data_IF_624377856194
#
_entry.id   IF_624377856194
#
_cell.length_a   1.000
_cell.length_b   1.000
_cell.length_c   1.000
_cell.angle_alpha   90.00
_cell.angle_beta   90.00
_cell.angle_gamma   90.00
#
_symmetry.space_group_name_H-M   'P 1'
#
loop_
_entity.id
_entity.type
_entity.pdbx_description
1 polymer ?
#
# COMPACT_ATOMS: atom_id res chain seq x y z
N UNK A 1 -28.91 17.25 17.15
CA UNK A 1 -28.17 16.50 18.92
C UNK A 1 -27.34 15.56 18.07
N UNK A 2 -25.92 15.50 18.27
CA UNK A 2 -24.66 14.40 18.64
C UNK A 2 -23.81 15.50 18.02
N UNK A 3 -23.11 16.15 19.02
CA UNK A 3 -21.66 16.66 18.90
C UNK A 3 -20.60 15.40 18.80
N UNK A 4 -20.21 15.70 17.49
CA UNK A 4 -18.53 15.04 17.80
C UNK A 4 -17.74 16.16 18.70
N UNK A 5 -17.37 15.76 20.32
CA UNK A 5 -16.32 15.85 21.29
C UNK A 5 -15.27 15.93 20.27
N UNK A 6 -14.52 16.74 20.02
CA UNK A 6 -13.13 16.84 19.25
C UNK A 6 -11.99 16.25 20.80
N UNK A 7 -11.45 15.09 20.66
CA UNK A 7 -10.65 14.46 21.49
C UNK A 7 -9.31 15.40 22.13
N UNK A 8 -9.20 16.42 21.57
CA UNK A 8 -8.01 17.31 21.67
C UNK A 8 -8.68 18.12 23.06
N UNK A 9 -9.89 18.26 23.62
CA UNK A 9 -9.96 18.40 25.07
C UNK A 9 -9.89 17.51 25.99
N UNK A 10 -9.56 16.91 25.72
CA UNK A 10 -9.50 15.43 27.06
C UNK A 10 -8.37 15.89 27.63
N UNK A 11 -7.23 16.50 27.19
CA UNK A 11 -6.09 16.26 27.68
C UNK A 11 -5.76 17.74 28.67
N UNK A 12 -6.94 18.98 28.44
CA UNK A 12 -6.93 19.98 29.21
C UNK A 12 -7.50 20.41 30.65
N UNK A 13 -7.85 19.37 31.32
CA UNK A 13 -8.39 19.12 32.92
C UNK A 13 -7.77 17.79 33.99
N UNK A 14 -6.70 17.25 33.28
CA UNK A 14 -6.41 16.03 34.16
C UNK A 14 -5.87 16.84 35.62
N UNK A 15 -5.90 17.29 36.18
CA UNK A 15 -5.33 17.11 37.77
C UNK A 15 -4.81 16.11 37.64
N UNK A 16 -3.25 16.56 37.61
CA UNK A 16 -2.23 15.50 38.01
C UNK A 16 -1.96 14.76 39.42
N UNK A 17 -3.42 14.06 39.15
CA UNK A 17 -3.40 12.85 40.33
C UNK A 17 -2.46 11.86 39.45
N UNK A 18 -1.16 11.35 40.46
CA UNK A 18 -0.61 10.07 40.07
C UNK A 18 -0.88 8.83 40.79
N UNK A 19 -1.69 8.47 40.28
CA UNK A 19 -2.92 7.65 39.90
C UNK A 19 -2.53 6.71 38.77
N UNK A 20 -2.63 5.09 39.09
CA UNK A 20 -2.56 4.25 38.45
C UNK A 20 -3.57 4.27 37.04
N UNK A 21 -4.79 4.77 37.13
CA UNK A 21 -5.91 5.06 36.64
C UNK A 21 -5.66 6.52 35.22
N UNK A 22 -4.83 7.53 35.71
CA UNK A 22 -4.11 8.56 34.59
C UNK A 22 -2.90 8.10 34.26
N UNK A 23 -2.32 7.52 34.64
CA UNK A 23 -1.63 6.91 33.55
C UNK A 23 -1.76 5.53 32.33
N UNK A 24 -3.02 4.50 33.19
CA UNK A 24 -3.44 4.21 32.14
C UNK A 24 -4.15 4.70 30.83
N UNK A 25 -4.91 5.82 31.15
CA UNK A 25 -5.45 6.69 30.37
C UNK A 25 -4.44 7.11 29.32
N UNK A 26 -3.48 7.61 29.38
CA UNK A 26 -2.33 8.37 28.45
C UNK A 26 -1.53 6.97 27.96
N UNK A 27 -1.29 5.86 28.67
CA UNK A 27 -1.20 4.72 27.99
C UNK A 27 -1.76 4.55 26.68
N UNK A 28 -3.22 4.47 26.49
CA UNK A 28 -4.16 3.78 25.79
C UNK A 28 -3.95 5.58 24.57
N UNK A 29 -3.47 6.62 24.92
CA UNK A 29 -3.60 7.28 24.46
C UNK A 29 -2.51 7.09 23.13
N UNK A 30 -1.04 7.08 23.93
CA UNK A 30 0.02 7.21 23.10
C UNK A 30 0.39 5.46 22.12
N UNK A 31 -0.45 5.02 23.14
CA UNK A 31 -0.94 3.54 22.21
C UNK A 31 -1.70 3.31 20.90
N UNK A 32 -2.77 4.27 20.79
CA UNK A 32 -3.27 4.44 19.62
C UNK A 32 -2.75 5.57 18.68
N UNK A 33 -2.06 6.23 19.11
CA UNK A 33 -0.49 6.88 18.11
C UNK A 33 0.64 6.00 17.59
N UNK A 34 0.87 5.08 18.33
CA UNK A 34 1.29 3.93 17.71
C UNK A 34 1.62 3.81 15.94
N UNK A 35 0.85 3.99 15.00
CA UNK A 35 0.37 3.66 13.91
C UNK A 35 0.27 5.03 13.02
N UNK A 36 0.82 4.69 11.86
CA UNK A 36 0.75 5.75 11.29
C UNK A 36 -1.10 5.82 10.52
N UNK A 37 -1.41 7.19 10.40
CA UNK A 37 -2.92 7.17 10.11
C UNK A 37 -3.48 6.82 8.76
N UNK A 38 -3.01 6.37 8.06
CA UNK A 38 -2.95 5.46 7.14
C UNK A 38 -3.23 4.32 7.12
N UNK A 39 -2.59 3.45 8.11
CA UNK A 39 -2.59 1.94 8.52
C UNK A 39 -3.50 2.20 9.70
N UNK A 40 -3.86 3.58 10.19
CA UNK A 40 -5.37 3.07 11.30
C UNK A 40 -6.52 2.55 10.31
N UNK A 41 -6.89 3.64 9.56
CA UNK A 41 -7.54 3.89 8.48
C UNK A 41 -7.81 2.16 7.56
N UNK A 42 -6.60 2.08 7.37
CA UNK A 42 -7.10 -0.08 6.91
C UNK A 42 -6.83 -0.34 8.08
N UNK A 43 -6.69 -0.55 9.20
CA UNK A 43 -7.05 -1.46 10.10
C UNK A 43 -8.37 -1.30 10.85
N UNK A 44 -8.86 -0.33 10.81
CA UNK A 44 -10.71 0.26 11.18
C UNK A 44 -11.42 -1.07 9.97
N UNK A 45 -10.94 -0.21 8.97
CA UNK A 45 -11.84 -1.66 7.78
C UNK A 45 -11.83 -2.92 8.07
N UNK A 46 -10.26 -3.61 8.33
CA UNK A 46 -9.90 -4.45 8.67
C UNK A 46 -10.69 -5.42 9.82
N UNK A 47 -11.00 -4.45 10.98
CA UNK A 47 -11.59 -4.63 11.94
C UNK A 47 -12.89 -4.89 11.96
N UNK A 48 -13.45 -4.33 11.40
CA UNK A 48 -15.05 -4.48 10.70
C UNK A 48 -15.40 -6.26 10.26
N UNK A 49 -14.39 -6.46 10.06
CA UNK A 49 -14.80 -8.10 9.53
C UNK A 49 -14.45 -8.88 10.47
N UNK A 50 -13.85 -8.22 12.23
CA UNK A 50 -13.66 -9.44 13.08
C UNK A 50 -15.01 -8.96 13.71
N UNK A 51 -15.18 -7.67 13.93
CA UNK A 51 -16.70 -7.14 14.68
C UNK A 51 -18.15 -7.95 13.89
N UNK A 52 -17.92 -7.90 12.40
CA UNK A 52 -19.62 -8.30 11.52
C UNK A 52 -19.11 -10.14 12.32
N UNK A 53 -18.23 -10.55 12.29
CA UNK A 53 -17.54 -12.32 12.22
C UNK A 53 -18.38 -12.33 14.39
N UNK A 54 -17.45 -11.66 14.86
CA UNK A 54 -18.12 -11.80 16.22
C UNK A 54 -19.70 -11.95 16.74
N UNK A 55 -20.30 -10.71 15.78
CA UNK A 55 -21.62 -10.27 16.03
C UNK A 55 -22.69 -11.52 15.23
N UNK A 56 -22.29 -12.04 14.33
CA UNK A 56 -22.96 -13.38 13.47
C UNK A 56 -23.18 -14.53 14.50
N UNK A 57 -22.16 -14.54 15.16
CA UNK A 57 -21.97 -15.96 15.50
C UNK A 57 -21.56 -15.78 17.02
N UNK A 58 -22.38 -14.86 17.58
CA UNK A 58 -23.07 -14.55 18.84
C UNK A 58 -21.38 -14.56 20.00
N UNK A 59 -20.61 -14.48 19.42
CA UNK A 59 -18.68 -14.25 20.23
C UNK A 59 -18.50 -13.09 20.92
N UNK A 60 -18.41 -13.23 22.15
CA UNK A 60 -17.24 -11.33 22.35
C UNK A 60 -16.50 -11.11 21.64
N UNK A 61 -16.12 -10.20 21.36
CA UNK A 61 -15.02 -9.25 20.63
C UNK A 61 -13.79 -9.07 21.19
N UNK A 62 -13.91 -9.28 22.63
CA UNK A 62 -13.05 -9.37 23.21
C UNK A 62 -12.83 -10.50 24.34
N UNK A 63 -11.65 -10.85 24.69
CA UNK A 63 -11.46 -11.91 25.41
C UNK A 63 -11.58 -13.37 24.98
N UNK A 64 -11.98 -13.21 23.35
CA UNK A 64 -12.39 -14.22 22.35
C UNK A 64 -11.24 -15.29 22.64
N UNK A 65 -11.81 -16.54 22.82
CA UNK A 65 -10.82 -17.67 22.86
C UNK A 65 -10.13 -17.63 20.72
N UNK A 66 -8.70 -18.11 21.46
CA UNK A 66 -7.84 -18.69 20.14
C UNK A 66 -8.53 -19.33 18.70
N UNK A 67 -9.30 -20.14 19.50
CA UNK A 67 -10.54 -21.22 17.83
C UNK A 67 -11.02 -20.19 17.41
N UNK A 68 -11.69 -18.84 17.66
CA UNK A 68 -12.74 -17.87 17.50
C UNK A 68 -11.91 -16.99 16.38
N UNK A 69 -10.81 -16.40 16.69
CA UNK A 69 -10.13 -16.02 15.51
C UNK A 69 -9.80 -17.05 14.87
N UNK A 70 -8.95 -17.87 14.99
CA UNK A 70 -8.70 -18.89 13.68
C UNK A 70 -9.79 -19.50 12.68
N UNK A 71 -11.01 -19.35 13.40
CA UNK A 71 -12.09 -19.59 12.58
C UNK A 71 -12.18 -18.39 11.60
N UNK A 72 -12.18 -17.40 11.85
CA UNK A 72 -12.66 -15.56 11.14
C UNK A 72 -11.12 -16.03 9.98
N UNK A 73 -10.33 -16.12 10.70
CA UNK A 73 -8.64 -15.83 9.29
C UNK A 73 -9.41 -17.17 8.46
N UNK A 74 -9.58 -17.90 8.76
CA UNK A 74 -9.76 -19.49 8.00
C UNK A 74 -10.89 -19.01 7.04
N UNK A 75 -11.84 -18.92 7.40
CA UNK A 75 -13.21 -17.76 6.46
C UNK A 75 -12.78 -17.03 5.36
N UNK A 76 -12.40 -16.09 6.17
CA UNK A 76 -11.56 -14.72 5.46
C UNK A 76 -9.96 -15.41 4.20
N UNK A 77 -9.29 -16.29 4.43
CA UNK A 77 -8.74 -16.90 3.59
C UNK A 77 -9.00 -18.03 2.44
N UNK A 78 -10.23 -18.28 3.32
CA UNK A 78 -10.93 -19.21 2.13
C UNK A 78 -12.32 -18.76 0.69
N UNK A 79 -12.17 -17.83 1.73
CA UNK A 79 -13.05 -16.28 0.69
C UNK A 79 -12.40 -15.64 -0.17
N UNK A 80 -11.25 -15.04 0.02
CA UNK A 80 -10.34 -14.51 -0.72
C UNK A 80 -9.41 -14.65 -1.31
N UNK A 81 -8.68 -15.85 -0.68
CA UNK A 81 -7.36 -16.65 -0.98
C UNK A 81 -6.18 -16.13 -0.70
N UNK A 82 -6.51 -14.38 0.40
CA UNK A 82 -5.19 -13.22 0.16
C UNK A 82 -4.81 -13.57 1.70
N UNK A 83 -3.56 -13.84 1.42
CA UNK A 83 -2.93 -13.83 2.88
C UNK A 83 -2.40 -12.70 3.51
N UNK A 84 -1.96 -11.63 2.50
CA UNK A 84 -2.11 -10.24 2.95
C UNK A 84 -3.23 -9.68 3.31
N UNK A 85 -4.16 -10.06 3.36
CA UNK A 85 -5.72 -9.97 4.06
C UNK A 85 -5.95 -10.18 5.62
N UNK A 86 -5.81 -11.70 5.57
CA UNK A 86 -5.38 -12.26 6.63
C UNK A 86 -4.66 -11.75 7.68
N UNK A 87 -3.26 -11.68 6.97
CA UNK A 87 -2.41 -10.53 7.54
C UNK A 87 -2.29 -9.61 8.25
N UNK A 88 -3.07 -8.78 7.81
CA UNK A 88 -3.59 -7.34 7.68
C UNK A 88 -5.16 -7.40 9.00
N UNK A 89 -5.79 -8.26 8.66
CA UNK A 89 -6.97 -8.29 9.87
C UNK A 89 -6.11 -9.14 11.45
N UNK A 90 -5.48 -9.68 11.68
CA UNK A 90 -4.90 -10.14 12.27
C UNK A 90 -3.94 -8.96 13.32
N UNK A 91 -3.24 -8.22 12.45
CA UNK A 91 -2.90 -6.93 12.84
C UNK A 91 -3.33 -5.91 13.52
N UNK A 92 -5.11 -5.89 12.69
CA UNK A 92 -5.73 -4.73 13.12
C UNK A 92 -6.43 -5.07 14.70
N UNK A 93 -7.08 -6.55 14.86
CA UNK A 93 -6.84 -7.24 15.74
C UNK A 93 -5.96 -7.31 16.91
N UNK A 94 -4.48 -7.64 16.70
CA UNK A 94 -4.30 -7.31 17.32
C UNK A 94 -3.67 -5.23 18.16
N UNK A 95 -3.79 -4.80 17.50
CA UNK A 95 -3.99 -3.27 17.42
C UNK A 95 -4.88 -2.77 18.50
N UNK A 96 -6.47 -3.34 18.19
CA UNK A 96 -7.26 -3.03 19.07
C UNK A 96 -7.41 -3.66 20.37
N UNK A 97 -6.77 -4.82 20.32
CA UNK A 97 -6.48 -5.19 22.00
C UNK A 97 -5.66 -4.42 22.27
N UNK A 98 -4.58 -4.18 22.07
CA UNK A 98 -3.19 -3.33 22.56
C UNK A 98 -3.44 -1.89 22.63
N UNK A 99 -4.62 -1.36 21.95
CA UNK A 99 -4.94 0.30 22.61
C UNK A 99 -6.27 -0.19 23.94
N UNK A 100 -6.20 -1.34 24.45
CA UNK A 100 -7.13 -1.60 25.23
C UNK A 100 -6.31 -2.39 26.48
N UNK A 101 -5.17 -2.93 26.43
CA UNK A 101 -4.07 -3.00 27.38
C UNK A 101 -4.70 -4.94 27.49
N UNK A 102 -4.88 -5.21 26.38
CA UNK A 102 -5.21 -6.83 26.57
C UNK A 102 -4.50 -7.71 26.24
N UNK A 103 -4.70 -8.74 26.40
CA UNK A 103 -3.43 -10.00 26.08
C UNK A 103 -4.16 -10.52 24.12
N UNK A 104 -3.39 -10.08 23.20
CA UNK A 104 -4.26 -10.49 21.89
C UNK A 104 -4.27 -11.90 21.67
N UNK A 105 -5.39 -12.23 21.66
CA UNK A 105 -5.48 -14.16 20.42
C UNK A 105 -4.97 -14.40 19.63
N UNK A 106 -3.94 -13.11 19.17
CA UNK A 106 -3.11 -13.45 17.83
C UNK A 106 -1.93 -13.84 18.27
N UNK A 107 -1.32 -13.82 19.69
CA UNK A 107 -0.15 -14.62 20.06
C UNK A 107 -0.18 -16.32 20.56
N UNK A 108 -1.02 -16.93 20.15
CA UNK A 108 -1.55 -17.56 20.83
C UNK A 108 -1.28 -18.87 19.60
N UNK A 109 -0.07 -19.93 20.01
CA UNK A 109 0.39 -20.78 19.20
C UNK A 109 -0.13 -21.61 17.70
N UNK A 110 -1.20 -21.88 18.22
CA UNK A 110 -2.56 -22.16 17.08
C UNK A 110 -2.80 -20.96 15.68
N UNK A 111 -1.87 -19.77 16.29
CA UNK A 111 -2.55 -18.44 15.16
C UNK A 111 -1.00 -18.93 14.06
N UNK A 112 -0.14 -18.59 15.33
CA UNK A 112 0.90 -18.93 14.50
C UNK A 112 1.22 -19.84 13.49
N UNK A 113 0.87 -21.49 13.52
CA UNK A 113 0.89 -22.60 13.54
C UNK A 113 -0.06 -22.06 12.00
N UNK A 114 -1.34 -21.80 12.26
CA UNK A 114 -2.37 -21.22 11.08
C UNK A 114 -1.83 -20.61 10.11
N UNK A 115 -0.83 -18.98 10.53
CA UNK A 115 -0.21 -18.55 9.14
C UNK A 115 0.85 -19.60 8.22
N UNK A 116 1.55 -20.24 9.05
CA UNK A 116 1.99 -21.48 8.67
C UNK A 116 1.66 -22.21 7.52
N UNK A 117 0.48 -22.91 7.94
CA UNK A 117 -0.15 -23.53 6.97
C UNK A 117 -0.59 -22.36 5.94
N UNK A 118 -1.50 -21.55 5.81
CA UNK A 118 -2.22 -20.38 4.63
C UNK A 118 -0.74 -20.14 4.03
N UNK A 119 0.53 -19.89 4.56
CA UNK A 119 1.62 -19.79 3.57
C UNK A 119 2.71 -20.78 2.72
N UNK A 120 1.89 -21.97 3.40
CA UNK A 120 2.49 -23.59 2.37
C UNK A 120 1.51 -23.69 1.44
N UNK A 121 0.05 -23.75 1.74
CA UNK A 121 -0.92 -23.74 0.77
C UNK A 121 -0.96 -22.41 -0.64
N UNK A 122 -0.46 -21.06 0.07
CA UNK A 122 -0.57 -20.17 -0.82
C UNK A 122 0.47 -19.34 -0.67
N UNK A 123 1.92 -20.50 -1.36
CA UNK A 123 3.49 -19.48 -1.17
C UNK A 123 3.12 -17.96 -1.90
N UNK A 124 3.36 -17.12 -1.44
CA UNK A 124 3.49 -15.54 -1.66
C UNK A 124 4.98 -15.10 -2.22
N UNK A 125 4.70 -15.22 -3.42
CA UNK A 125 6.12 -13.98 -3.55
C UNK A 125 6.59 -13.06 -3.40
N UNK A 126 7.89 -12.86 -2.19
CA UNK A 126 8.04 -11.59 -1.59
C UNK A 126 8.33 -10.80 -2.49
N UNK A 127 7.88 -9.63 -2.07
CA UNK A 127 8.85 -7.79 -2.67
C UNK A 127 7.99 -6.74 -1.95
N UNK A 128 8.46 -6.29 -0.92
CA UNK A 128 8.11 -5.03 -0.24
C UNK A 128 9.17 -4.11 -0.46
N UNK A 129 9.81 -3.62 -1.71
CA UNK A 129 10.98 -3.30 -1.67
C UNK A 129 11.41 -2.11 -1.39
N UNK A 130 12.28 -2.11 -0.28
CA UNK A 130 12.72 -0.86 0.40
C UNK A 130 12.48 -0.68 2.25
N UNK A 131 12.60 -1.59 3.15
CA UNK A 131 12.24 -2.02 4.36
C UNK A 131 13.32 -1.00 4.81
N UNK A 132 14.29 -0.74 4.83
CA UNK A 132 15.43 -0.09 5.59
C UNK A 132 16.04 1.29 5.73
N UNK A 133 14.76 1.84 4.09
CA UNK A 133 15.94 3.35 3.46
C UNK A 133 16.85 3.87 3.51
N UNK A 134 17.60 2.29 2.60
CA UNK A 134 18.78 2.46 2.30
C UNK A 134 18.82 3.30 0.31
N UNK A 135 17.75 2.96 0.28
CA UNK A 135 17.60 3.61 -1.77
C UNK A 135 17.93 2.52 -2.57
N UNK A 136 17.95 3.25 -3.69
CA UNK A 136 18.36 2.50 -4.47
C UNK A 136 19.36 3.47 -5.91
N UNK A 137 20.24 2.98 -6.08
CA UNK A 137 20.58 3.73 -7.33
C UNK A 137 20.12 3.39 -8.55
N UNK A 138 19.70 4.21 -9.50
CA UNK A 138 19.00 3.58 -10.68
C UNK A 138 19.37 4.38 -12.10
N UNK A 139 20.07 3.87 -13.05
CA UNK A 139 20.48 4.74 -14.07
C UNK A 139 19.18 4.88 -15.09
N UNK A 140 18.85 6.12 -15.79
CA UNK A 140 17.98 6.22 -16.62
C UNK A 140 18.75 6.97 -17.65
N UNK A 141 18.45 6.62 -18.80
CA UNK A 141 18.68 7.02 -20.63
C UNK A 141 18.65 8.25 -20.51
N UNK A 142 19.79 8.97 -21.38
CA UNK A 142 18.82 10.29 -21.53
C UNK A 142 18.78 10.15 -23.14
N UNK A 143 17.94 10.83 -24.08
CA UNK A 143 18.00 11.25 -25.11
C UNK A 143 17.62 12.85 -25.06
N UNK A 144 18.38 13.63 -25.57
CA UNK A 144 18.24 15.33 -25.39
C UNK A 144 17.34 15.46 -26.68
N UNK A 145 17.32 15.08 -27.64
CA UNK A 145 16.84 15.35 -28.32
C UNK A 145 15.11 15.27 -28.38
N UNK A 146 14.70 13.90 -27.62
CA UNK A 146 13.47 13.65 -27.65
C UNK A 146 12.82 14.30 -26.74
N UNK A 147 11.69 14.76 -27.23
CA UNK A 147 10.36 15.66 -26.41
C UNK A 147 10.23 15.14 -25.02
N UNK A 148 9.75 13.92 -25.03
CA UNK A 148 9.35 13.15 -23.64
C UNK A 148 10.67 12.84 -22.90
N UNK A 149 11.63 12.67 -23.37
CA UNK A 149 12.64 12.27 -22.82
C UNK A 149 12.36 12.64 -21.20
N UNK A 150 12.84 11.38 -20.30
CA UNK A 150 12.35 11.90 -19.14
C UNK A 150 13.18 12.46 -18.03
N UNK A 151 14.64 12.38 -18.48
CA UNK A 151 15.71 13.16 -18.21
C UNK A 151 15.49 14.15 -18.29
N UNK A 152 15.01 14.62 -19.71
CA UNK A 152 14.94 16.46 -20.03
C UNK A 152 13.46 16.73 -19.14
N UNK A 153 12.72 16.13 -19.06
CA UNK A 153 11.60 16.52 -18.22
C UNK A 153 11.64 16.73 -17.26
N UNK A 154 12.70 16.03 -16.24
CA UNK A 154 12.79 15.90 -14.95
C UNK A 154 13.74 17.12 -14.41
N UNK A 155 14.61 17.11 -15.52
CA UNK A 155 15.63 18.76 -15.62
C UNK A 155 14.93 19.69 -15.48
N UNK A 156 13.68 19.56 -16.45
CA UNK A 156 12.82 21.33 -17.16
C UNK A 156 12.39 21.57 -15.46
N UNK A 157 11.43 20.19 -15.25
CA UNK A 157 10.85 20.15 -13.66
C UNK A 157 11.59 20.93 -12.87
N UNK A 158 12.63 20.67 -12.35
CA UNK A 158 13.68 21.45 -11.24
C UNK A 158 13.82 22.49 -11.24
N UNK A 159 14.27 22.87 -12.81
CA UNK A 159 14.50 24.12 -13.14
C UNK A 159 12.94 24.99 -12.80
N UNK A 160 11.88 24.47 -12.88
CA UNK A 160 10.72 25.06 -12.52
C UNK A 160 10.34 25.41 -11.00
N UNK A 161 10.96 24.54 -10.30
CA UNK A 161 10.69 23.96 -8.86
C UNK A 161 11.77 25.39 -8.52
N UNK A 162 13.22 25.93 -9.29
CA UNK A 162 13.80 26.43 -8.73
C UNK A 162 14.83 26.36 -7.68
N UNK A 163 16.29 26.85 -7.83
CA UNK A 163 17.39 26.28 -7.31
C UNK A 163 17.17 26.40 -5.79
N UNK A 164 16.74 27.39 -5.08
CA UNK A 164 16.17 27.46 -3.86
C UNK A 164 15.74 26.48 -2.77
N UNK A 165 14.50 25.87 -3.83
CA UNK A 165 13.58 24.96 -3.41
C UNK A 165 13.53 23.65 -2.66
N UNK A 166 12.85 24.21 -1.21
CA UNK A 166 13.01 22.99 -0.47
C UNK A 166 12.10 22.80 0.34
N UNK A 167 11.49 21.21 0.04
CA UNK A 167 10.14 20.83 -0.23
C UNK A 167 10.04 19.42 -0.37
N UNK A 168 8.87 18.95 -0.52
CA UNK A 168 8.53 17.37 -1.08
C UNK A 168 8.89 17.58 -3.17
N UNK A 169 9.51 16.62 -3.12
CA UNK A 169 9.87 16.20 -4.39
C UNK A 169 8.94 16.68 -5.49
N UNK A 170 8.25 16.22 -5.57
CA UNK A 170 6.25 16.71 -5.88
C UNK A 170 5.22 17.21 -5.10
N UNK A 171 5.33 18.38 -4.74
CA UNK A 171 4.80 19.06 -4.33
C UNK A 171 3.20 19.00 -4.72
N UNK A 172 1.95 19.59 -3.81
CA UNK A 172 0.60 19.65 -4.20
C UNK A 172 0.62 21.39 -5.12
N UNK A 173 0.06 21.46 -6.14
CA UNK A 173 0.05 23.08 -6.78
C UNK A 173 -1.65 23.26 -5.87
N UNK A 174 -1.50 24.41 -5.59
CA UNK A 174 -2.48 25.17 -5.08
C UNK A 174 -3.49 25.77 -6.80
N UNK A 175 -4.72 26.37 -6.47
CA UNK A 175 -5.25 26.86 -7.59
C UNK A 175 -4.86 27.44 -8.82
N UNK A 176 -3.89 28.55 -7.77
CA UNK A 176 -2.86 29.21 -8.76
C UNK A 176 -1.98 28.47 -9.74
N UNK A 177 -1.81 27.39 -9.46
CA UNK A 177 -0.52 26.36 -9.83
C UNK A 177 1.09 26.47 -9.43
N UNK A 178 0.58 27.04 -7.83
CA UNK A 178 2.08 27.40 -6.89
C UNK A 178 1.96 26.23 -6.15
N UNK A 179 3.35 25.83 -6.39
CA UNK A 179 3.73 24.56 -5.46
C UNK A 179 3.80 24.63 -4.04
N UNK A 180 2.76 23.87 -3.17
CA UNK A 180 2.84 24.07 -1.97
C UNK A 180 4.19 22.98 -1.26
N UNK A 181 5.30 23.62 -0.91
CA UNK A 181 6.22 22.64 -0.07
C UNK A 181 6.32 21.59 0.78
N UNK A 182 5.09 22.23 1.68
CA UNK A 182 5.33 21.53 2.99
C UNK A 182 3.69 20.39 2.44
N UNK A 183 3.49 19.93 1.27
CA UNK A 183 2.26 19.30 1.18
C UNK A 183 2.50 18.29 -0.34
N UNK A 184 2.71 17.09 0.42
CA UNK A 184 2.89 16.06 -0.80
C UNK A 184 2.00 16.26 -2.09
N UNK A 185 2.23 16.10 -3.45
CA UNK A 185 0.68 15.84 -4.14
C UNK A 185 0.18 14.37 -3.26
N UNK A 186 -1.27 14.60 -3.68
CA UNK A 186 -2.22 13.28 -3.08
C UNK A 186 -1.96 12.27 -4.12
N UNK A 187 -1.99 10.97 -4.33
CA UNK A 187 -1.93 9.62 -4.84
C UNK A 187 -2.98 10.01 -5.89
N UNK A 188 -4.63 10.48 -5.28
CA UNK A 188 -5.73 10.54 -5.90
C UNK A 188 -6.00 11.94 -6.91
N UNK A 189 -4.88 12.76 -6.53
CA UNK A 189 -5.24 13.97 -7.24
C UNK A 189 -4.09 13.77 -8.40
N UNK A 190 -2.97 12.93 -8.41
CA UNK A 190 -2.23 12.41 -9.17
C UNK A 190 -2.73 11.44 -10.24
N UNK A 191 -3.56 10.57 -9.66
CA UNK A 191 -4.45 9.58 -10.81
C UNK A 191 -5.63 10.13 -11.32
N UNK A 192 -5.87 11.45 -10.60
CA UNK A 192 -7.03 12.08 -11.42
C UNK A 192 -6.36 12.77 -12.66
N UNK A 193 -5.68 13.85 -12.64
CA UNK A 193 -4.92 14.85 -13.14
C UNK A 193 -4.10 13.69 -14.67
N UNK A 194 -3.52 12.48 -14.27
CA UNK A 194 -3.21 11.47 -15.40
C UNK A 194 -4.86 11.28 -15.88
N UNK A 195 -5.78 11.20 -15.47
CA UNK A 195 -6.81 9.98 -16.28
C UNK A 195 -7.70 11.45 -17.11
N UNK A 196 -7.53 12.79 -16.19
CA UNK A 196 -7.97 14.22 -17.17
C UNK A 196 -7.32 14.29 -18.22
N UNK A 197 -6.07 14.25 -18.40
CA UNK A 197 -5.22 14.48 -19.82
C UNK A 197 -5.70 13.37 -20.43
N UNK A 198 -5.23 11.70 -20.02
CA UNK A 198 -5.62 10.84 -21.05
C UNK A 198 -6.91 11.28 -22.16
N UNK A 199 -8.17 11.28 -21.13
CA UNK A 199 -9.37 11.65 -21.64
C UNK A 199 -9.67 12.87 -22.80
N UNK A 200 -8.56 14.18 -22.85
CA UNK A 200 -8.07 15.61 -23.01
C UNK A 200 -7.51 14.49 -24.63
N UNK A 201 -6.58 13.84 -24.26
CA UNK A 201 -5.58 13.19 -25.49
C UNK A 201 -6.73 12.36 -26.54
N UNK A 202 -7.93 11.67 -26.50
CA UNK A 202 -8.36 10.96 -27.03
C UNK A 202 -8.40 9.66 -26.53
N UNK A 203 -7.93 9.08 -25.34
CA UNK A 203 -8.04 7.96 -25.20
C UNK A 203 -8.97 7.43 -23.77
N UNK A 204 -9.46 6.01 -23.70
CA UNK A 204 -9.89 6.01 -22.68
C UNK A 204 -9.73 5.74 -21.44
N UNK A 205 -9.41 6.94 -20.15
CA UNK A 205 -9.13 6.69 -19.34
C UNK A 205 -9.20 5.49 -18.24
N UNK A 206 -10.59 4.74 -18.39
CA UNK A 206 -10.70 3.48 -17.61
C UNK A 206 -10.15 2.79 -17.85
N UNK A 207 -9.33 2.36 -18.76
CA UNK A 207 -8.42 1.27 -18.89
C UNK A 207 -6.89 1.76 -18.72
N UNK A 208 -6.86 2.77 -17.70
CA UNK A 208 -5.74 3.56 -16.87
C UNK A 208 -5.86 3.43 -15.84
N UNK A 209 -4.32 2.98 -14.54
CA UNK A 209 -4.48 3.27 -13.32
C UNK A 209 -3.35 3.39 -12.48
N UNK A 210 -2.83 3.37 -11.12
CA UNK A 210 -1.77 3.09 -10.96
C UNK A 210 -0.47 2.78 -11.43
N UNK A 211 -0.96 1.14 -11.98
CA UNK A 211 0.33 0.49 -12.47
C UNK A 211 0.47 0.38 -13.83
N UNK A 212 -0.39 1.06 -14.66
CA UNK A 212 -0.68 1.51 -15.97
C UNK A 212 0.86 2.03 -16.79
N UNK A 213 1.47 2.72 -16.23
CA UNK A 213 3.34 3.09 -16.34
C UNK A 213 4.31 2.21 -16.38
N UNK A 214 4.15 1.13 -15.08
CA UNK A 214 4.86 0.42 -14.66
C UNK A 214 5.02 -0.61 -15.69
N UNK A 215 3.54 -1.10 -16.36
CA UNK A 215 3.55 -2.50 -17.04
C UNK A 215 3.91 -1.66 -18.80
N UNK A 216 3.91 -0.54 -18.71
CA UNK A 216 3.93 -0.13 -20.34
C UNK A 216 5.49 -0.20 -20.29
N UNK A 217 6.37 0.59 -19.12
CA UNK A 217 7.83 0.25 -19.29
C UNK A 217 8.56 -0.91 -19.27
N UNK A 218 7.32 -2.25 -18.49
CA UNK A 218 8.09 -3.59 -18.13
C UNK A 218 7.70 -3.93 -19.81
N UNK A 219 7.07 -4.32 -20.31
CA UNK A 219 6.43 -4.16 -21.90
C UNK A 219 7.12 -3.48 -22.78
N UNK A 220 7.50 -2.28 -22.61
CA UNK A 220 8.70 -1.56 -24.04
C UNK A 220 9.64 -2.16 -23.77
N UNK A 221 10.31 -2.32 -22.13
CA UNK A 221 11.70 -3.43 -22.15
C UNK A 221 11.86 -4.66 -22.84
N UNK A 222 10.58 -5.45 -22.93
CA UNK A 222 10.73 -6.86 -23.47
C UNK A 222 10.44 -6.48 -24.30
N UNK A 223 10.16 -5.60 -25.00
CA UNK A 223 9.44 -5.66 -26.54
C UNK A 223 11.08 -5.23 -27.39
N UNK A 224 12.31 -4.44 -26.72
CA UNK A 224 13.45 -4.12 -27.11
C UNK A 224 14.79 -5.19 -26.62
N UNK A 225 14.11 -5.78 -26.23
CA UNK A 225 14.78 -7.34 -25.95
C UNK A 225 15.64 -7.25 -24.56
N UNK A 226 14.93 -7.06 -23.65
CA UNK A 226 15.18 -7.14 -22.22
C UNK A 226 15.23 -8.42 -21.37
N UNK A 227 16.08 -9.32 -20.97
CA UNK A 227 15.89 -10.57 -20.14
C UNK A 227 15.62 -10.35 -19.04
N UNK A 228 14.93 -11.56 -18.80
CA UNK A 228 13.74 -11.71 -17.25
C UNK A 228 14.99 -10.69 -16.15
N UNK A 229 16.25 -11.25 -16.08
CA UNK A 229 17.45 -10.86 -15.23
C UNK A 229 17.28 -9.03 -15.15
N UNK A 230 16.98 -8.67 -16.75
CA UNK A 230 17.32 -7.28 -16.77
C UNK A 230 15.99 -6.64 -16.20
N UNK A 231 15.07 -7.20 -16.98
CA UNK A 231 13.28 -6.56 -16.45
C UNK A 231 13.59 -6.47 -14.86
N UNK A 232 13.79 -7.61 -14.25
CA UNK A 232 13.98 -7.69 -12.63
C UNK A 232 14.49 -6.66 -12.05
N UNK A 233 15.72 -6.21 -12.76
CA UNK A 233 16.86 -5.28 -11.93
C UNK A 233 15.79 -4.29 -12.12
N UNK A 234 15.43 -3.91 -13.59
CA UNK A 234 14.34 -2.81 -13.67
C UNK A 234 13.72 -2.18 -12.97
N UNK A 235 12.98 -3.37 -12.49
CA UNK A 235 11.08 -2.77 -11.77
C UNK A 235 11.34 -3.25 -10.39
N UNK A 236 12.43 -3.74 -9.94
CA UNK A 236 13.08 -4.17 -8.65
C UNK A 236 12.30 -5.31 -7.91
N UNK A 237 12.06 -6.32 -9.27
CA UNK A 237 11.20 -7.49 -8.98
C UNK A 237 12.19 -8.72 -8.45
N UNK A 238 12.33 -8.82 -7.36
CA UNK A 238 12.79 -10.27 -7.03
C UNK A 238 12.56 -11.50 -7.37
N UNK A 239 11.34 -11.86 -7.80
CA UNK A 239 10.57 -13.22 -8.72
C UNK A 239 10.24 -12.74 -10.10
N UNK A 240 10.93 -13.34 -11.00
CA UNK A 240 10.81 -13.52 -12.52
C UNK A 240 9.06 -13.50 -12.91
N UNK A 241 8.28 -14.57 -11.91
CA UNK A 241 6.95 -14.52 -11.94
C UNK A 241 6.13 -12.75 -11.68
N UNK A 242 6.65 -12.18 -10.72
CA UNK A 242 6.68 -10.52 -10.67
C UNK A 242 6.99 -9.61 -12.01
N UNK A 243 8.12 -10.34 -12.37
CA UNK A 243 8.23 -9.35 -13.28
C UNK A 243 7.04 -9.69 -14.50
N UNK A 244 7.16 -10.85 -15.07
CA UNK A 244 6.31 -11.65 -16.59
C UNK A 244 4.88 -11.11 -15.38
N UNK A 245 3.77 -10.89 -14.84
CA UNK A 245 2.88 -10.01 -14.49
C UNK A 245 2.72 -8.47 -15.14
N UNK A 246 3.47 -8.33 -14.78
CA UNK A 246 3.62 -6.33 -15.78
C UNK A 246 4.14 -6.48 -17.09
N UNK A 247 4.14 -7.66 -17.76
CA UNK A 247 4.41 -7.17 -19.15
C UNK A 247 3.43 -8.01 -20.15
N UNK A 248 2.44 -7.00 -20.56
CA UNK A 248 1.65 -7.22 -21.73
C UNK A 248 2.01 -7.34 -23.36
N UNK A 249 1.88 -8.65 -23.65
CA UNK A 249 2.67 -9.11 -24.88
C UNK A 249 1.30 -8.83 -25.89
N UNK A 250 1.77 -8.11 -27.00
CA UNK A 250 1.16 -7.39 -28.12
C UNK A 250 0.17 -8.95 -28.96
N UNK A 251 -0.75 -8.56 -29.78
CA UNK A 251 -1.32 -9.52 -30.26
C UNK A 251 -0.46 -10.16 -31.26
N UNK A 252 0.06 -9.40 -31.88
CA UNK A 252 1.34 -9.67 -33.43
C UNK A 252 2.60 -10.61 -32.14
N UNK A 253 2.89 -9.79 -31.46
CA UNK A 253 3.93 -10.53 -30.39
C UNK A 253 3.37 -12.35 -30.26
N UNK A 254 1.94 -12.31 -29.93
CA UNK A 254 1.32 -13.46 -29.49
C UNK A 254 1.01 -14.25 -30.74
N UNK A 255 1.03 -13.79 -32.12
CA UNK A 255 0.94 -14.41 -33.40
C UNK A 255 2.31 -15.20 -33.92
N UNK A 256 3.05 -13.95 -33.52
CA UNK A 256 4.58 -14.67 -34.34
C UNK A 256 5.17 -16.14 -33.18
N UNK A 257 4.78 -15.80 -32.03
CA UNK A 257 4.93 -16.75 -30.90
C UNK A 257 3.77 -18.11 -31.50
N UNK A 258 2.93 -17.94 -31.84
CA UNK A 258 2.22 -19.08 -32.26
C UNK A 258 2.61 -20.04 -33.88
N UNK A 259 2.99 -18.63 -34.31
CA UNK A 259 3.42 -19.36 -36.16
C UNK A 259 4.47 -20.18 -35.92
N UNK A 260 5.72 -19.61 -35.08
CA UNK A 260 6.75 -20.63 -34.09
C UNK A 260 6.56 -21.87 -34.18
N UNK A 261 5.54 -22.43 -33.61
CA UNK A 261 4.79 -23.87 -33.68
C UNK A 261 4.02 -24.62 -34.87
N UNK A 262 4.49 -23.70 -36.18
CA UNK A 262 3.56 -24.72 -37.51
C UNK A 262 4.88 -25.22 -38.14
N UNK A 263 5.96 -24.88 -37.55
CA UNK A 263 7.69 -25.95 -38.06
C UNK A 263 7.19 -27.04 -37.69
#
# INVERSE_FOLDING_TARGET
>A
MSSSADSSSVLIGLDYESSLSAGAVLARYYLSKSVKVSSKQQYTRMYEIWTDFCQRNGVPEFGADHKQLAACLSLVMLEDGSYSKVVTLSAAIAHEYRIRMLQSPTTHETITLLFRGFRNEHPQTRGKNDQYSEGSERIVASNPDDKICPVKLTINYFLFLGPTYTGYMVPSCTPKKTPNPNKAAPYSGALSDMKKLMSTLGYDATLYGEHSGKRGGATAAVANGATGNQLKRLGGWRSDTMAAKYVDLSINSRISMSQLLQN
#
